data_IF_231508439599
#
_entry.id   IF_231508439599
#
_cell.length_a   1.000
_cell.length_b   1.000
_cell.length_c   1.000
_cell.angle_alpha   90.00
_cell.angle_beta   90.00
_cell.angle_gamma   90.00
#
_symmetry.space_group_name_H-M   'P 1'
#
loop_
_entity.id
_entity.type
_entity.pdbx_description
1 polymer ?
#
# COMPACT_ATOMS: atom_id res chain seq x y z
N UNK A 1 4.53 4.69 11.16
CA UNK A 1 3.50 5.79 10.21
C UNK A 1 4.90 5.76 8.71
N UNK A 2 4.03 5.63 8.03
CA UNK A 2 5.09 6.24 6.80
C UNK A 2 3.89 6.88 5.72
N UNK A 3 4.53 8.06 5.74
CA UNK A 3 3.91 9.17 4.72
C UNK A 3 4.25 8.95 3.38
N UNK A 4 2.77 8.85 2.75
CA UNK A 4 2.75 8.17 0.99
C UNK A 4 2.02 8.92 0.51
N UNK A 5 2.55 10.53 -0.35
CA UNK A 5 2.08 11.10 -1.27
C UNK A 5 1.79 10.69 -2.61
N UNK A 6 0.58 10.64 -3.30
CA UNK A 6 0.50 10.42 -4.58
C UNK A 6 1.86 11.15 -5.31
N UNK A 7 2.29 9.94 -6.42
CA UNK A 7 3.08 10.27 -7.73
C UNK A 7 2.56 9.86 -8.61
N UNK A 8 3.12 10.60 -10.28
CA UNK A 8 2.43 9.86 -11.51
C UNK A 8 3.74 10.09 -12.17
N UNK A 9 4.07 9.09 -12.20
CA UNK A 9 5.87 9.53 -13.63
C UNK A 9 5.44 10.17 -14.45
N UNK A 10 5.63 11.07 -14.92
CA UNK A 10 5.38 12.07 -16.18
C UNK A 10 4.37 12.63 -16.02
N UNK A 11 3.33 12.92 -15.34
CA UNK A 11 2.47 13.96 -15.03
C UNK A 11 2.18 14.63 -13.50
N UNK A 12 2.53 13.97 -12.45
CA UNK A 12 2.66 14.88 -11.10
C UNK A 12 4.03 13.99 -10.52
N UNK A 13 4.95 14.97 -10.45
CA UNK A 13 6.26 14.99 -10.00
C UNK A 13 6.19 14.61 -8.33
N UNK A 14 7.09 14.03 -8.13
CA UNK A 14 7.22 14.02 -6.85
C UNK A 14 8.04 15.17 -6.11
N UNK A 15 7.39 16.07 -5.36
CA UNK A 15 8.23 17.43 -4.80
C UNK A 15 8.23 17.24 -3.67
N UNK A 16 10.01 16.91 -3.80
CA UNK A 16 10.63 16.44 -2.38
C UNK A 16 11.10 17.47 -1.77
N UNK A 17 11.19 18.67 -2.03
CA UNK A 17 11.46 19.59 -1.11
C UNK A 17 9.63 20.23 -0.30
N UNK A 18 9.30 20.30 -0.84
CA UNK A 18 7.59 20.63 -0.43
C UNK A 18 7.60 19.40 0.92
N UNK A 19 7.78 18.15 0.27
CA UNK A 19 7.25 16.63 1.20
C UNK A 19 8.20 16.65 2.37
N UNK A 20 9.51 16.88 2.12
CA UNK A 20 10.66 16.90 3.34
C UNK A 20 10.17 18.39 4.42
N UNK A 21 10.08 19.30 4.01
CA UNK A 21 9.71 20.47 5.13
C UNK A 21 8.50 20.18 6.13
N UNK A 22 7.12 19.28 5.33
CA UNK A 22 6.19 19.09 6.04
C UNK A 22 6.56 17.87 7.00
N UNK A 23 7.27 16.80 6.64
CA UNK A 23 7.55 15.64 7.35
C UNK A 23 8.12 16.27 8.36
N UNK A 24 9.99 16.56 8.20
CA UNK A 24 10.39 17.96 9.37
C UNK A 24 9.57 17.94 10.39
N UNK A 25 8.91 18.81 9.97
CA UNK A 25 7.72 19.85 10.83
C UNK A 25 7.01 18.84 11.54
N UNK A 26 6.28 17.62 10.88
CA UNK A 26 5.04 16.63 11.47
C UNK A 26 6.25 16.24 12.36
N UNK A 27 7.57 15.72 12.33
CA UNK A 27 8.20 15.12 13.30
C UNK A 27 8.49 15.96 14.57
N UNK A 28 8.96 17.19 13.98
CA UNK A 28 8.86 18.00 15.01
C UNK A 28 7.86 18.11 16.40
N UNK A 29 6.63 18.34 15.65
CA UNK A 29 4.98 18.45 16.58
C UNK A 29 4.99 17.04 17.53
N UNK A 30 5.07 16.12 16.90
CA UNK A 30 5.92 14.52 17.17
C UNK A 30 6.60 14.80 18.56
N UNK A 31 7.70 15.19 18.47
CA UNK A 31 8.52 15.41 19.39
C UNK A 31 7.89 16.49 20.60
N UNK A 32 7.60 17.37 20.24
CA UNK A 32 7.02 18.83 21.05
C UNK A 32 6.01 17.70 22.08
N UNK A 33 5.23 16.93 21.44
CA UNK A 33 4.25 16.45 21.61
C UNK A 33 4.18 15.49 22.74
N UNK A 34 5.50 14.77 23.26
CA UNK A 34 5.33 13.51 23.53
C UNK A 34 5.05 12.35 22.82
N UNK A 35 4.79 12.37 21.70
CA UNK A 35 4.05 11.53 20.52
C UNK A 35 5.64 9.93 20.29
N UNK A 36 4.81 8.85 20.61
CA UNK A 36 5.83 8.27 20.71
C UNK A 36 5.77 7.31 19.23
N UNK A 37 5.63 8.29 18.07
CA UNK A 37 5.38 8.07 16.51
C UNK A 37 6.75 8.51 15.73
N UNK A 38 7.20 7.40 15.29
CA UNK A 38 7.84 7.43 14.02
C UNK A 38 7.57 7.61 12.80
N UNK A 39 7.63 8.86 12.35
CA UNK A 39 7.44 9.32 10.69
C UNK A 39 8.24 8.61 9.87
N UNK A 40 7.95 8.29 8.90
CA UNK A 40 9.03 7.69 7.77
C UNK A 40 8.55 8.41 6.76
N UNK A 41 9.69 8.49 5.36
CA UNK A 41 9.29 8.82 3.87
C UNK A 41 8.50 7.91 3.29
N UNK A 42 7.96 7.95 2.01
CA UNK A 42 7.57 7.06 0.79
C UNK A 42 6.64 7.74 -0.19
N UNK A 43 6.40 7.14 -0.69
CA UNK A 43 5.22 7.81 -2.00
C UNK A 43 4.16 6.25 -2.16
N UNK A 44 2.95 7.08 -2.68
CA UNK A 44 2.08 6.29 -3.66
C UNK A 44 2.64 6.59 -4.99
N UNK A 45 3.05 5.14 -5.95
CA UNK A 45 3.55 5.67 -7.37
C UNK A 45 2.31 5.13 -7.97
N UNK A 46 1.67 6.15 -9.10
CA UNK A 46 0.75 5.75 -9.83
C UNK A 46 1.29 5.29 -11.10
N UNK A 47 0.74 3.73 -11.29
CA UNK A 47 1.54 2.83 -12.61
C UNK A 47 0.65 3.75 -13.73
N UNK A 48 2.15 4.16 -15.03
CA UNK A 48 1.54 4.88 -16.45
C UNK A 48 2.69 4.41 -16.87
N UNK A 49 2.26 4.04 -18.56
CA UNK A 49 3.43 3.53 -19.19
C UNK A 49 4.50 4.19 -19.45
N UNK A 50 4.61 5.41 -18.60
CA UNK A 50 5.65 6.02 -18.96
C UNK A 50 6.98 6.01 -16.97
N UNK A 51 6.60 4.71 -16.34
CA UNK A 51 7.24 4.39 -15.31
C UNK A 51 8.47 4.14 -15.60
N UNK A 52 8.66 3.35 -16.60
CA UNK A 52 10.48 2.61 -17.06
C UNK A 52 11.03 3.53 -17.78
N UNK A 53 10.15 4.83 -18.62
CA UNK A 53 11.10 5.61 -19.12
C UNK A 53 11.53 6.32 -17.73
N UNK A 54 10.82 6.85 -16.73
CA UNK A 54 10.80 7.71 -15.66
C UNK A 54 12.13 7.32 -15.15
N UNK A 55 12.04 5.40 -14.58
CA UNK A 55 12.56 5.01 -14.02
C UNK A 55 14.32 4.78 -14.77
N UNK A 56 14.78 5.03 -15.58
CA UNK A 56 15.69 5.00 -16.59
C UNK A 56 16.19 6.72 -16.46
N UNK A 57 16.09 7.36 -15.72
CA UNK A 57 16.80 9.00 -15.14
C UNK A 57 16.78 8.99 -13.63
N UNK A 58 15.51 8.26 -13.27
CA UNK A 58 15.40 8.91 -12.01
C UNK A 58 15.15 7.20 -10.62
N UNK A 59 15.32 7.84 -9.71
CA UNK A 59 15.29 6.57 -8.68
C UNK A 59 13.65 6.85 -7.87
N UNK A 60 12.97 5.75 -7.50
CA UNK A 60 11.70 5.83 -7.43
C UNK A 60 11.66 6.24 -5.82
N UNK A 61 11.01 6.27 -5.29
CA UNK A 61 10.54 6.90 -3.99
C UNK A 61 10.05 5.62 -3.23
N UNK A 62 11.18 4.66 -2.31
CA UNK A 62 11.07 3.69 -1.55
C UNK A 62 9.87 3.83 -0.20
N UNK A 63 9.78 3.05 0.35
CA UNK A 63 8.92 3.24 1.91
C UNK A 63 10.23 2.80 2.82
N UNK A 64 10.56 4.17 3.69
CA UNK A 64 10.83 3.97 4.34
C UNK A 64 12.78 3.58 4.63
N UNK A 65 13.04 4.22 2.93
CA UNK A 65 14.12 3.78 3.03
C UNK A 65 14.78 2.42 2.51
N UNK A 66 14.03 1.73 2.59
CA UNK A 66 13.87 0.25 2.12
C UNK A 66 13.86 0.02 0.73
N UNK A 67 13.69 -1.08 -0.16
CA UNK A 67 13.69 -1.53 -1.25
C UNK A 67 11.92 -1.54 -1.67
N UNK A 68 11.12 -1.32 -0.74
CA UNK A 68 9.83 -1.76 -0.90
C UNK A 68 9.08 -0.23 -1.74
N UNK A 69 8.49 -0.65 -2.72
CA UNK A 69 7.81 0.21 -3.79
C UNK A 69 6.07 0.15 -3.19
N UNK A 70 5.72 1.27 -2.79
CA UNK A 70 3.98 1.28 -2.87
C UNK A 70 3.69 1.73 -4.06
N UNK A 71 2.99 0.33 -5.00
CA UNK A 71 2.27 0.48 -6.16
C UNK A 71 1.26 0.65 -6.62
N UNK A 72 0.29 1.85 -7.02
CA UNK A 72 -1.52 2.28 -7.60
C UNK A 72 -1.36 1.57 -8.44
N UNK A 73 -2.48 1.47 -9.28
CA UNK A 73 -3.50 1.04 -10.51
C UNK A 73 -4.65 1.70 -10.38
N UNK A 74 -4.76 2.27 -11.86
CA UNK A 74 -6.55 2.30 -12.27
C UNK A 74 -6.86 1.16 -12.11
N UNK A 75 -8.43 1.35 -10.96
CA UNK A 75 -9.25 -0.25 -11.32
C UNK A 75 -9.26 -1.30 -11.93
N UNK A 76 -9.70 -0.61 -13.31
CA UNK A 76 -9.86 -1.39 -14.46
C UNK A 76 -8.64 -1.69 -15.14
N UNK A 77 -7.41 -1.76 -14.83
CA UNK A 77 -5.97 -2.19 -15.18
C UNK A 77 -6.27 -3.33 -15.59
N UNK A 78 -5.82 -4.48 -16.86
CA UNK A 78 -5.87 -5.41 -17.23
C UNK A 78 -4.87 -6.36 -16.51
N UNK A 79 -5.00 -7.49 -16.18
CA UNK A 79 -3.87 -8.34 -15.43
C UNK A 79 -2.13 -8.33 -16.05
N UNK A 80 -2.01 -8.35 -17.23
CA UNK A 80 -1.15 -8.32 -17.68
C UNK A 80 -0.17 -6.87 -17.47
N UNK A 81 -0.85 -5.83 -17.70
CA UNK A 81 0.03 -5.00 -17.29
C UNK A 81 0.41 -4.85 -15.67
N UNK A 82 -0.38 -5.18 -14.78
CA UNK A 82 0.14 -5.41 -13.54
C UNK A 82 1.53 -6.42 -13.32
N UNK A 83 1.41 -7.15 -13.90
CA UNK A 83 2.79 -8.39 -13.95
C UNK A 83 3.23 -7.78 -14.68
N UNK A 84 3.42 -6.52 -15.78
CA UNK A 84 4.71 -6.18 -16.66
C UNK A 84 4.65 -5.23 -15.71
N UNK A 85 4.09 -4.56 -14.67
CA UNK A 85 4.53 -3.60 -13.94
C UNK A 85 5.59 -4.46 -12.86
N UNK A 86 5.26 -5.27 -12.47
CA UNK A 86 5.96 -6.06 -11.13
C UNK A 86 7.23 -6.67 -11.40
N UNK A 87 7.20 -7.01 -12.75
CA UNK A 87 8.35 -7.30 -13.50
C UNK A 87 9.50 -6.41 -13.46
N UNK A 88 9.13 -5.24 -13.93
CA UNK A 88 9.39 -4.08 -14.25
C UNK A 88 10.10 -3.56 -13.22
N UNK A 89 9.95 -3.63 -11.67
CA UNK A 89 10.43 -3.45 -10.42
C UNK A 89 11.02 -4.29 -10.10
N UNK A 90 11.06 -5.51 -10.15
CA UNK A 90 11.76 -6.57 -9.61
C UNK A 90 12.89 -6.90 -10.48
N UNK A 91 13.00 -6.27 -11.95
CA UNK A 91 14.36 -6.37 -12.74
C UNK A 91 15.15 -4.92 -12.34
N UNK A 92 14.37 -4.27 -11.51
CA UNK A 92 15.28 -2.66 -11.42
C UNK A 92 15.89 -2.50 -9.64
N UNK A 93 15.41 -4.13 -9.16
CA UNK A 93 16.03 -4.29 -7.65
C UNK A 93 14.97 -3.94 -6.76
N UNK A 94 13.99 -3.73 -7.20
CA UNK A 94 12.95 -2.95 -6.21
C UNK A 94 11.43 -4.46 -5.83
N UNK A 95 10.89 -4.08 -4.60
CA UNK A 95 10.16 -4.58 -3.83
C UNK A 95 8.79 -4.48 -4.20
N UNK A 96 7.79 -4.71 -4.91
CA UNK A 96 6.38 -3.99 -5.11
C UNK A 96 5.70 -4.50 -4.16
N UNK A 97 5.04 -3.39 -3.54
CA UNK A 97 3.42 -3.53 -2.87
C UNK A 97 2.42 -2.96 -3.26
N UNK A 98 1.50 -4.31 -3.89
CA UNK A 98 0.35 -3.14 -4.70
C UNK A 98 -0.65 -2.66 -3.22
N UNK A 99 -0.93 -1.18 -3.40
CA UNK A 99 -1.68 -0.71 -2.59
C UNK A 99 -2.84 -1.08 -3.10
N UNK A 100 -4.39 -1.04 -1.88
CA UNK A 100 -5.64 -1.50 -2.31
C UNK A 100 -5.85 -2.69 -3.05
N UNK A 101 -5.25 -3.60 -3.10
CA UNK A 101 -5.92 -4.25 -3.68
C UNK A 101 -7.23 -4.79 -4.42
N UNK A 102 -7.33 -4.77 -3.55
CA UNK A 102 -9.36 -5.04 -2.84
C UNK A 102 -10.20 -4.26 -4.06
N UNK A 103 -9.44 -3.12 -4.76
CA UNK A 103 -10.11 -2.29 -6.11
C UNK A 103 -9.69 -3.12 -7.05
N UNK A 104 -9.04 -3.41 -7.44
CA UNK A 104 -8.10 -4.48 -8.96
C UNK A 104 -9.21 -5.61 -9.11
N UNK A 105 -10.19 -4.83 -10.18
CA UNK A 105 -10.83 -6.50 -11.06
C UNK A 105 -10.30 -7.56 -10.96
N UNK A 106 -8.73 -6.74 -11.81
CA UNK A 106 -7.72 -7.77 -12.55
C UNK A 106 -7.07 -8.79 -11.41
N UNK A 107 -7.13 -8.50 -10.52
CA UNK A 107 -6.88 -9.47 -9.22
C UNK A 107 -8.29 -10.45 -8.46
N UNK A 108 -8.90 -10.26 -9.08
CA UNK A 108 -9.95 -11.76 -8.57
C UNK A 108 -10.03 -12.83 -8.70
N UNK A 109 -10.74 -13.98 -8.33
CA UNK A 109 -10.23 -15.49 -8.49
C UNK A 109 -9.02 -15.98 -8.21
N UNK A 110 -8.52 -16.17 -9.09
CA UNK A 110 -7.40 -17.05 -9.09
C UNK A 110 -5.66 -16.20 -9.65
N UNK A 111 -6.17 -15.33 -10.04
CA UNK A 111 -4.95 -14.02 -10.82
C UNK A 111 -4.09 -13.31 -9.38
N UNK A 112 -4.60 -13.42 -8.40
CA UNK A 112 -3.92 -13.01 -6.80
C UNK A 112 -3.22 -14.03 -6.55
N UNK A 113 -3.15 -15.42 -6.81
CA UNK A 113 -2.21 -16.32 -6.20
C UNK A 113 -1.61 -16.39 -7.27
N UNK A 114 -1.36 -16.48 -8.85
CA UNK A 114 -0.64 -16.49 -9.62
C UNK A 114 0.45 -15.79 -9.56
N UNK A 115 -0.06 -14.62 -9.11
CA UNK A 115 0.82 -13.27 -9.47
C UNK A 115 2.04 -13.20 -8.29
N UNK A 116 1.51 -13.61 -6.70
CA UNK A 116 2.27 -14.22 -5.75
C UNK A 116 3.34 -15.16 -5.71
N UNK A 117 2.59 -16.40 -6.92
CA UNK A 117 3.57 -17.48 -7.22
C UNK A 117 4.79 -17.14 -7.89
N UNK A 118 4.59 -16.18 -9.14
CA UNK A 118 5.54 -15.85 -9.84
C UNK A 118 6.55 -15.12 -9.45
N UNK A 119 5.98 -13.84 -8.62
CA UNK A 119 6.91 -12.70 -8.53
C UNK A 119 6.80 -12.96 -6.54
N UNK A 120 8.33 -11.61 -6.37
CA UNK A 120 8.40 -11.30 -4.78
C UNK A 120 7.40 -10.22 -4.75
N UNK A 121 6.08 -10.10 -4.83
CA UNK A 121 5.22 -9.33 -4.68
C UNK A 121 4.12 -9.25 -3.33
N UNK A 122 4.12 -8.22 -2.43
CA UNK A 122 3.09 -8.31 -1.53
C UNK A 122 1.59 -7.13 -1.54
N UNK A 123 0.61 -7.35 -0.65
CA UNK A 123 -0.41 -7.07 -1.33
C UNK A 123 -0.92 -6.28 0.22
N UNK A 124 -1.32 -4.69 0.05
CA UNK A 124 -1.97 -4.16 0.97
C UNK A 124 -3.36 -3.96 0.72
N UNK A 125 -4.29 -4.15 1.51
CA UNK A 125 -5.38 -3.92 1.80
C UNK A 125 -5.65 -2.45 2.70
N UNK A 126 -7.05 -1.62 2.60
CA UNK A 126 -7.38 -0.74 2.78
C UNK A 126 -8.07 -1.03 4.22
N UNK A 127 -7.89 -0.14 5.66
CA UNK A 127 -8.69 -0.55 6.75
C UNK A 127 -10.37 -0.07 6.56
N UNK A 128 -10.71 0.34 5.44
CA UNK A 128 -11.82 0.96 5.44
C UNK A 128 -12.52 -0.32 4.85
N UNK A 129 -12.13 -1.24 3.88
CA UNK A 129 -12.61 -2.46 2.92
C UNK A 129 -12.90 -3.75 4.32
N UNK A 130 -11.87 -3.92 5.18
CA UNK A 130 -11.50 -4.39 6.41
C UNK A 130 -13.40 -4.19 6.87
N UNK A 131 -13.54 -2.90 7.66
CA UNK A 131 -14.67 -2.55 8.37
C UNK A 131 -15.82 -2.64 7.65
N UNK A 132 -15.71 -2.14 6.55
CA UNK A 132 -17.33 -1.29 6.07
C UNK A 132 -17.45 -2.55 4.85
N UNK A 133 -16.86 -3.76 4.89
CA UNK A 133 -17.16 -4.51 3.51
C UNK A 133 -17.46 -3.66 2.04
N UNK A 134 -17.65 -4.46 0.92
CA UNK A 134 -17.67 -3.56 -0.17
C UNK A 134 -18.95 -4.35 -0.66
N UNK A 135 -19.72 -5.39 0.19
CA UNK A 135 -20.61 -5.98 -0.78
C UNK A 135 -20.09 -7.70 -0.37
N UNK A 136 -21.59 -8.45 -0.74
CA UNK A 136 -21.03 -9.92 -0.14
C UNK A 136 -20.33 -10.10 -1.45
N UNK A 137 -20.02 -10.25 -2.34
CA UNK A 137 -18.88 -11.60 -2.99
C UNK A 137 -17.45 -10.71 -2.42
N UNK A 138 -17.32 -9.15 -2.58
CA UNK A 138 -16.22 -9.09 -2.62
C UNK A 138 -15.17 -9.27 -0.87
N UNK A 139 -16.58 -9.69 0.16
CA UNK A 139 -16.31 -9.94 1.52
C UNK A 139 -16.15 -11.30 1.28
N UNK A 140 -16.69 -11.96 0.65
CA UNK A 140 -16.35 -13.35 0.47
C UNK A 140 -14.76 -13.24 -0.07
N UNK A 141 -14.55 -13.03 -0.82
CA UNK A 141 -13.19 -12.49 -1.30
C UNK A 141 -11.96 -12.53 -0.76
N UNK A 142 -12.07 -11.22 -0.54
CA UNK A 142 -11.70 -10.62 1.26
C UNK A 142 -11.25 -11.55 2.18
N UNK A 143 -12.26 -12.59 2.73
CA UNK A 143 -12.06 -13.40 3.79
C UNK A 143 -11.34 -14.71 3.17
N UNK A 144 -11.20 -14.60 2.20
CA UNK A 144 -10.58 -15.57 1.49
C UNK A 144 -9.41 -15.85 1.37
N UNK A 145 -8.68 -14.33 1.07
CA UNK A 145 -7.40 -13.82 1.06
C UNK A 145 -6.64 -13.96 2.61
N UNK A 146 -7.64 -13.57 3.39
CA UNK A 146 -7.19 -12.98 4.55
C UNK A 146 -6.80 -14.25 5.12
N UNK A 147 -7.47 -15.42 5.18
CA UNK A 147 -7.25 -16.96 5.84
C UNK A 147 -6.22 -17.67 4.82
N UNK A 148 -6.37 -17.30 3.64
CA UNK A 148 -5.16 -18.20 3.03
C UNK A 148 -3.37 -17.05 3.14
N UNK A 149 -3.50 -16.14 4.44
CA UNK A 149 -2.68 -15.56 4.41
C UNK A 149 -1.73 -14.39 3.27
N UNK A 150 -2.78 -14.22 1.99
CA UNK A 150 -2.22 -13.81 1.12
C UNK A 150 -1.63 -12.39 1.17
N UNK A 151 -2.59 -11.67 1.97
CA UNK A 151 -2.37 -9.98 2.39
C UNK A 151 -1.28 -9.99 3.23
N UNK A 152 -0.64 -8.81 2.81
CA UNK A 152 0.51 -8.72 4.05
C UNK A 152 0.36 -7.45 4.93
N UNK A 153 0.04 -6.86 4.16
CA UNK A 153 -0.23 -5.48 5.39
C UNK A 153 -1.91 -5.40 5.04
N UNK A 154 -2.09 -4.10 6.05
CA UNK A 154 -3.28 -3.63 6.15
C UNK A 154 -2.93 -1.49 6.48
N UNK A 155 -3.49 -1.04 5.67
CA UNK A 155 -3.36 0.57 5.78
C UNK A 155 -3.93 1.26 5.75
N UNK A 156 -3.81 2.80 6.65
CA UNK A 156 -4.75 3.35 7.03
C UNK A 156 -5.70 4.14 5.63
N UNK A 157 -4.92 4.15 4.81
CA UNK A 157 -5.09 5.25 3.28
C UNK A 157 -5.79 6.40 3.91
N UNK A 158 -5.33 6.99 5.16
CA UNK A 158 -5.86 8.71 5.60
C UNK A 158 -5.12 9.86 4.81
N UNK A 159 -6.34 10.64 4.46
CA UNK A 159 -6.03 11.74 3.92
C UNK A 159 -6.55 13.20 4.61
N UNK A 160 -7.14 12.79 5.71
CA UNK A 160 -7.69 14.01 6.32
C UNK A 160 -7.91 13.29 7.52
N UNK A 161 -8.02 14.17 8.97
CA UNK A 161 -8.97 14.00 10.08
C UNK A 161 -10.40 13.59 9.98
N UNK A 162 -10.78 14.04 9.24
CA UNK A 162 -12.52 14.22 8.99
C UNK A 162 -13.01 12.91 8.44
N UNK A 163 -13.13 12.92 7.41
CA UNK A 163 -13.77 12.01 5.91
C UNK A 163 -13.10 10.57 5.81
N UNK A 164 -11.75 10.62 5.42
CA UNK A 164 -10.74 9.79 5.30
C UNK A 164 -9.64 9.79 6.21
N UNK A 165 -10.26 9.43 7.71
CA UNK A 165 -9.55 9.15 8.57
C UNK A 165 -8.85 8.45 9.14
N UNK A 166 -8.04 7.75 9.86
CA UNK A 166 -7.46 6.63 10.34
C UNK A 166 -8.35 5.59 10.95
N UNK A 167 -8.69 4.32 10.55
CA UNK A 167 -9.56 3.16 11.32
C UNK A 167 -8.72 2.35 11.62
N UNK A 168 -7.66 2.01 11.79
CA UNK A 168 -6.32 0.85 11.64
C UNK A 168 -6.80 -0.11 13.10
N UNK A 169 -7.14 0.97 14.51
CA UNK A 169 -7.80 0.30 15.85
C UNK A 169 -8.89 -0.97 15.07
N UNK A 170 -9.61 -0.47 14.65
CA UNK A 170 -11.46 -0.62 14.30
C UNK A 170 -10.73 -1.94 13.05
N UNK A 171 -10.18 -2.30 12.40
CA UNK A 171 -9.66 -3.15 11.25
C UNK A 171 -8.87 -3.90 12.30
N UNK A 172 -7.81 -3.79 13.21
CA UNK A 172 -6.92 -4.58 14.49
C UNK A 172 -8.05 -5.38 15.07
N UNK A 173 -9.17 -4.86 15.66
CA UNK A 173 -10.09 -5.27 16.25
C UNK A 173 -10.87 -6.60 15.46
N UNK A 174 -10.60 -5.93 14.28
CA UNK A 174 -12.10 -6.89 13.33
C UNK A 174 -11.32 -8.31 12.82
N UNK A 175 -9.91 -8.12 12.43
CA UNK A 175 -8.89 -9.03 12.04
C UNK A 175 -8.23 -9.43 13.48
N UNK A 176 -7.79 -9.34 14.41
CA UNK A 176 -7.80 -9.89 15.55
C UNK A 176 -8.74 -11.29 15.86
N UNK A 177 -10.31 -10.75 16.17
CA UNK A 177 -11.16 -11.52 15.91
C UNK A 177 -11.71 -12.54 15.29
N UNK A 178 -11.41 -12.43 13.99
CA UNK A 178 -11.99 -13.30 12.78
C UNK A 178 -10.21 -14.12 12.38
N UNK A 179 -9.52 -13.45 12.87
CA UNK A 179 -7.91 -14.56 11.96
C UNK A 179 -7.13 -14.41 12.34
N UNK A 180 -7.30 -14.21 14.19
CA UNK A 180 -5.93 -14.14 14.99
C UNK A 180 -5.47 -13.11 15.45
N UNK A 181 -5.03 -12.96 16.72
CA UNK A 181 -4.44 -11.90 17.15
C UNK A 181 -2.30 -11.73 16.15
N UNK A 182 -2.66 -12.97 16.25
CA UNK A 182 -0.48 -12.95 15.52
C UNK A 182 -0.75 -12.12 14.22
N UNK A 183 -1.75 -12.55 13.38
CA UNK A 183 -1.75 -12.87 12.02
C UNK A 183 -2.23 -10.63 11.89
N UNK A 184 -3.10 -10.70 12.72
CA UNK A 184 -3.45 -9.21 13.10
C UNK A 184 -2.43 -8.29 13.10
N UNK A 185 -1.64 -8.82 14.12
CA UNK A 185 -0.55 -8.02 14.19
C UNK A 185 0.76 -7.63 13.24
N UNK A 186 1.30 -9.02 12.69
CA UNK A 186 1.94 -8.70 11.19
C UNK A 186 1.52 -7.73 10.16
N UNK A 187 -0.07 -7.81 9.94
CA UNK A 187 -0.58 -6.87 8.84
C UNK A 187 -0.68 -5.42 9.31
N UNK A 188 -0.63 -5.24 10.48
CA UNK A 188 -0.99 -3.74 10.92
C UNK A 188 0.82 -3.65 11.27
N UNK A 189 1.75 -4.22 10.99
CA UNK A 189 3.15 -3.32 11.42
C UNK A 189 3.48 -3.53 13.17
N UNK A 190 2.40 -4.23 13.94
CA UNK A 190 2.99 -4.36 15.47
C UNK A 190 3.84 -5.42 15.58
N UNK A 191 4.96 -5.01 15.81
CA UNK A 191 5.88 -6.01 16.57
C UNK A 191 6.00 -6.52 18.01
#
# INVERSE_FOLDING_TARGET
LIATPHMTPGVLPFNEERFWRHLSEARAYCKTRGYSLNLYAGAEVLYTPALEHYMGSHALPTLADSQNVLLEFAPAIPFLEITDAVDLLERNGYVPILAHVERYKALSGLNIYRLKEQHSVFYQVNCSAVIDGEGLFKDMQMRRWFRDELIDHVASDSHNCQVRKTRMKNAYIILSKRFGVEYARRLVGMS
#
